data_IF_487843864464
#
_entry.id   IF_487843864464
#
_cell.length_a   1.000
_cell.length_b   1.000
_cell.length_c   1.000
_cell.angle_alpha   90.00
_cell.angle_beta   90.00
_cell.angle_gamma   90.00
#
_symmetry.space_group_name_H-M   'P 1'
#
loop_
_entity.id
_entity.type
_entity.pdbx_description
1 polymer ?
#
# COMPACT_ATOMS: atom_id res chain seq x y z
N UNK A 1 -34.24 -49.90 -15.35
CA UNK A 1 -32.49 -50.63 -15.43
C UNK A 1 -31.41 -50.26 -14.13
N UNK A 2 -31.20 -48.88 -14.15
CA UNK A 2 -30.24 -48.93 -12.77
C UNK A 2 -30.08 -49.55 -12.10
N UNK A 3 -31.53 -49.61 -10.99
CA UNK A 3 -31.96 -50.26 -10.06
C UNK A 3 -31.18 -51.99 -10.41
N UNK A 4 -31.94 -52.31 -11.35
CA UNK A 4 -31.15 -53.88 -12.04
C UNK A 4 -29.60 -53.75 -11.92
N UNK A 5 -29.00 -53.05 -12.56
CA UNK A 5 -27.52 -52.56 -12.73
C UNK A 5 -26.94 -53.21 -11.22
N UNK A 6 -27.07 -52.03 -10.74
CA UNK A 6 -26.93 -52.12 -9.60
C UNK A 6 -27.27 -53.21 -8.39
N UNK A 7 -28.14 -53.85 -8.43
CA UNK A 7 -28.62 -55.09 -8.36
C UNK A 7 -27.50 -56.73 -8.44
N UNK A 8 -26.96 -56.51 -9.90
CA UNK A 8 -26.44 -57.30 -10.25
C UNK A 8 -24.70 -57.23 -9.77
N UNK A 9 -23.96 -55.62 -9.64
CA UNK A 9 -22.75 -54.74 -9.30
C UNK A 9 -22.99 -55.74 -8.09
N UNK A 10 -23.37 -55.67 -6.74
CA UNK A 10 -23.82 -55.83 -5.44
C UNK A 10 -23.57 -57.63 -5.69
N UNK A 11 -24.27 -58.05 -6.06
CA UNK A 11 -24.63 -59.98 -6.36
C UNK A 11 -22.88 -60.28 -6.87
N UNK A 12 -22.46 -59.47 -7.72
CA UNK A 12 -21.02 -60.05 -8.35
C UNK A 12 -20.09 -59.61 -7.19
N UNK A 13 -20.49 -59.00 -6.47
CA UNK A 13 -19.57 -57.96 -5.37
C UNK A 13 -19.74 -59.58 -4.05
N UNK A 14 -20.80 -59.68 -3.75
CA UNK A 14 -21.11 -60.73 -2.68
C UNK A 14 -20.86 -62.28 -3.35
N UNK A 15 -20.45 -62.37 -4.59
CA UNK A 15 -20.03 -64.06 -4.99
C UNK A 15 -18.22 -63.58 -5.34
N UNK A 16 -17.36 -62.70 -5.36
CA UNK A 16 -16.39 -62.57 -4.91
C UNK A 16 -15.89 -62.87 -3.70
N UNK A 17 -16.56 -62.04 -2.53
CA UNK A 17 -16.23 -61.93 -1.49
C UNK A 17 -16.48 -63.02 -0.61
N UNK A 18 -17.23 -64.02 -1.10
CA UNK A 18 -17.55 -65.51 -0.89
C UNK A 18 -16.66 -66.46 -1.22
N UNK A 19 -16.00 -66.26 -2.56
CA UNK A 19 -14.85 -66.96 -2.89
C UNK A 19 -13.82 -66.38 -2.39
N UNK A 20 -13.61 -65.35 -2.29
CA UNK A 20 -12.36 -64.78 -0.80
C UNK A 20 -12.75 -65.73 0.30
N UNK A 21 -13.62 -65.78 1.36
CA UNK A 21 -13.79 -66.18 2.11
C UNK A 21 -13.42 -68.12 1.91
N UNK A 22 -14.05 -68.21 1.02
CA UNK A 22 -13.58 -69.85 0.44
C UNK A 22 -11.98 -69.92 0.77
N UNK A 23 -11.29 -68.68 -0.13
CA UNK A 23 -10.10 -69.36 -0.08
C UNK A 23 -9.18 -69.18 1.26
N UNK A 24 -9.65 -68.19 2.16
CA UNK A 24 -9.33 -68.05 3.49
C UNK A 24 -9.59 -69.19 4.64
N UNK A 25 -10.71 -69.62 4.44
CA UNK A 25 -10.98 -71.14 5.27
C UNK A 25 -10.30 -72.29 4.18
N UNK A 26 -9.63 -72.40 3.42
CA UNK A 26 -8.86 -73.18 2.70
C UNK A 26 -7.72 -73.48 3.06
N UNK A 27 -7.15 -72.11 3.58
CA UNK A 27 -5.36 -71.41 3.71
C UNK A 27 -5.56 -71.79 5.36
N UNK A 28 -6.62 -71.68 5.95
CA UNK A 28 -6.46 -71.73 7.31
C UNK A 28 -6.55 -73.64 7.88
N UNK A 29 -7.43 -74.18 7.25
CA UNK A 29 -7.72 -75.50 7.53
C UNK A 29 -6.32 -75.99 7.15
N UNK A 30 -5.40 -76.01 6.08
CA UNK A 30 -4.16 -76.11 5.43
C UNK A 30 -3.25 -75.75 6.80
N UNK A 31 -3.45 -74.58 7.57
CA UNK A 31 -2.52 -74.18 8.28
C UNK A 31 -2.65 -75.09 9.36
N UNK A 32 -3.97 -75.75 9.87
CA UNK A 32 -4.46 -76.17 11.01
C UNK A 32 -3.48 -77.67 10.89
N UNK A 33 -3.65 -78.35 9.82
CA UNK A 33 -3.32 -79.28 9.35
C UNK A 33 -2.11 -79.49 9.26
N UNK A 34 -1.06 -78.86 8.92
CA UNK A 34 0.54 -78.10 9.18
C UNK A 34 1.04 -78.01 11.05
N UNK A 35 -0.65 -77.69 11.62
CA UNK A 35 0.13 -77.83 12.83
C UNK A 35 -0.18 -78.92 14.05
N UNK A 36 -1.54 -79.51 13.31
CA UNK A 36 -1.58 -81.18 14.06
C UNK A 36 -0.65 -81.52 13.31
N UNK A 37 0.21 -81.99 12.66
CA UNK A 37 1.35 -82.76 11.85
C UNK A 37 2.62 -82.53 12.81
N UNK A 38 2.86 -81.42 12.99
CA UNK A 38 4.24 -80.48 14.19
C UNK A 38 3.59 -81.13 14.99
N UNK A 39 2.87 -80.98 15.71
CA UNK A 39 1.93 -81.50 17.22
C UNK A 39 2.41 -82.90 17.45
N UNK A 40 1.80 -83.94 16.64
CA UNK A 40 2.23 -85.14 16.22
C UNK A 40 3.94 -85.68 16.06
N UNK A 41 4.45 -85.28 15.47
CA UNK A 41 5.84 -84.91 15.42
C UNK A 41 6.83 -85.16 16.59
N UNK A 42 6.43 -83.83 17.40
CA UNK A 42 6.99 -83.41 18.79
C UNK A 42 6.81 -84.34 19.48
N UNK A 43 5.37 -85.03 19.66
CA UNK A 43 5.13 -86.18 20.84
C UNK A 43 5.94 -87.62 20.39
N UNK A 44 5.80 -87.55 19.22
CA UNK A 44 6.82 -88.61 18.59
C UNK A 44 7.98 -88.65 19.37
N UNK A 45 9.00 -87.48 19.22
CA UNK A 45 9.79 -86.82 19.75
C UNK A 45 9.97 -87.02 20.84
N UNK A 46 9.18 -86.73 21.79
CA UNK A 46 9.32 -86.99 23.27
C UNK A 46 9.13 -88.09 23.79
N UNK A 47 8.54 -88.91 23.43
CA UNK A 47 8.16 -90.35 23.66
C UNK A 47 9.66 -90.79 23.72
N UNK A 48 10.68 -90.48 22.38
CA UNK A 48 11.56 -91.04 22.00
C UNK A 48 12.62 -90.73 23.18
N UNK A 49 12.58 -89.46 23.67
CA UNK A 49 13.10 -89.30 24.70
C UNK A 49 12.90 -90.16 26.14
N UNK A 50 12.00 -89.89 26.09
CA UNK A 50 11.46 -90.62 27.48
C UNK A 50 11.98 -92.11 27.18
N UNK A 51 12.13 -93.29 26.36
CA UNK A 51 12.35 -94.55 26.58
C UNK A 51 14.21 -94.00 26.57
N UNK A 52 14.89 -93.48 25.93
CA UNK A 52 16.09 -93.46 26.14
C UNK A 52 16.36 -93.00 27.28
N UNK A 53 15.70 -92.11 27.69
CA UNK A 53 15.62 -92.18 29.79
C UNK A 53 15.66 -92.92 30.31
N UNK A 54 14.67 -93.88 29.81
CA UNK A 54 14.56 -95.55 30.87
C UNK A 54 15.68 -96.07 30.57
N UNK A 55 15.90 -96.44 29.62
CA UNK A 55 16.85 -96.83 28.84
C UNK A 55 18.39 -96.98 29.76
N UNK A 56 18.50 -95.26 29.76
CA UNK A 56 19.70 -95.28 30.42
C UNK A 56 19.76 -95.29 32.27
N UNK A 57 19.04 -94.93 32.49
CA UNK A 57 18.33 -95.44 34.31
C UNK A 57 18.56 -96.73 34.30
N UNK A 58 18.18 -97.56 33.67
CA UNK A 58 18.48 -99.19 33.25
C UNK A 58 20.04 -99.60 33.68
N UNK A 59 20.77 -98.81 32.61
CA UNK A 59 22.08 -99.16 32.67
C UNK A 59 22.67 -98.60 33.80
N UNK A 60 22.57 -97.44 34.38
CA UNK A 60 22.50 -96.78 35.70
C UNK A 60 22.39 -97.49 36.98
N UNK A 61 21.55 -98.50 36.94
CA UNK A 61 20.94 -99.40 38.12
C UNK A 61 22.10 -100.63 38.15
N UNK A 62 22.38 -100.97 36.83
CA UNK A 62 23.11 -102.34 36.57
C UNK A 62 24.83 -102.04 37.01
N UNK A 63 24.86 -101.03 36.96
CA UNK A 63 26.22 -100.91 36.81
C UNK A 63 27.24 -99.73 38.16
N UNK A 64 26.88 -99.25 38.95
CA UNK A 64 27.32 -98.54 39.99
C UNK A 64 27.31 -99.62 41.25
N UNK A 65 28.53 -99.64 41.94
CA UNK A 65 28.78 -100.05 43.21
C UNK A 65 28.27 -99.08 44.07
N UNK A 66 27.61 -98.97 45.21
CA UNK A 66 27.33 -98.05 46.07
C UNK A 66 28.41 -96.79 46.33
N UNK A 67 29.04 -96.85 46.55
CA UNK A 67 30.35 -95.34 46.50
C UNK A 67 30.22 -94.79 45.20
N UNK A 68 30.39 -95.39 44.18
CA UNK A 68 30.24 -94.50 42.79
C UNK A 68 29.37 -93.83 42.28
N UNK A 69 28.14 -94.42 42.63
CA UNK A 69 26.42 -93.40 43.03
C UNK A 69 26.74 -92.45 43.88
N UNK A 70 27.09 -92.05 44.71
CA UNK A 70 27.75 -91.30 45.96
C UNK A 70 28.04 -90.22 44.97
N UNK A 71 29.43 -90.52 44.40
CA UNK A 71 29.74 -89.48 43.84
C UNK A 71 29.33 -88.78 42.42
N UNK A 72 28.35 -89.87 41.48
CA UNK A 72 27.33 -89.67 41.14
C UNK A 72 26.20 -88.70 41.32
N UNK A 73 25.62 -89.05 42.03
CA UNK A 73 24.89 -88.07 42.70
C UNK A 73 25.20 -86.60 43.34
N UNK A 74 26.59 -86.65 44.00
CA UNK A 74 27.21 -85.37 44.51
C UNK A 74 27.70 -84.47 43.28
N UNK A 75 27.89 -84.86 41.92
CA UNK A 75 28.10 -84.45 40.73
C UNK A 75 26.80 -83.63 40.08
N UNK A 76 25.93 -84.58 40.06
CA UNK A 76 24.49 -84.43 39.58
C UNK A 76 23.81 -82.93 40.76
N UNK A 77 23.83 -83.06 41.79
CA UNK A 77 24.01 -82.17 42.95
C UNK A 77 24.22 -80.55 42.76
N UNK A 78 25.53 -80.49 42.39
CA UNK A 78 26.69 -79.60 42.07
C UNK A 78 26.01 -78.89 40.81
N UNK A 79 25.83 -80.21 39.57
CA UNK A 79 25.51 -79.49 38.28
C UNK A 79 23.60 -79.01 38.52
N UNK A 80 23.15 -79.40 39.06
CA UNK A 80 21.41 -78.72 39.27
C UNK A 80 21.40 -77.98 40.23
N UNK A 81 22.61 -77.67 41.18
CA UNK A 81 22.53 -76.34 41.98
C UNK A 81 23.13 -75.42 41.42
N UNK A 82 24.18 -75.55 40.31
CA UNK A 82 24.33 -74.32 38.90
C UNK A 82 23.94 -74.14 38.14
N UNK A 83 22.86 -74.82 37.42
CA UNK A 83 21.51 -74.87 36.81
C UNK A 83 20.57 -74.25 37.63
N UNK A 84 20.36 -74.31 38.79
CA UNK A 84 19.24 -73.45 39.75
C UNK A 84 19.85 -71.84 39.59
N UNK A 85 20.76 -71.88 39.81
CA UNK A 85 21.69 -70.27 40.07
C UNK A 85 21.21 -69.46 38.82
N UNK A 86 21.62 -70.47 37.26
CA UNK A 86 21.66 -69.86 36.04
C UNK A 86 20.03 -69.46 35.76
N UNK A 87 19.04 -70.73 35.73
CA UNK A 87 17.58 -70.11 35.90
C UNK A 87 17.48 -68.98 37.21
N UNK A 88 17.90 -68.72 38.13
CA UNK A 88 17.48 -67.38 38.72
C UNK A 88 18.29 -66.16 37.92
N UNK A 89 19.37 -66.22 37.30
CA UNK A 89 20.01 -65.28 36.42
C UNK A 89 19.02 -65.25 35.23
N UNK A 90 18.26 -65.85 34.65
CA UNK A 90 17.67 -65.90 33.18
C UNK A 90 16.18 -65.63 33.75
N UNK A 91 15.85 -65.33 34.53
CA UNK A 91 14.35 -64.80 35.64
C UNK A 91 15.03 -63.61 35.62
N UNK A 92 15.66 -63.24 36.76
CA UNK A 92 15.53 -62.20 36.70
C UNK A 92 16.47 -60.78 35.57
N UNK A 93 17.37 -61.25 34.45
CA UNK A 93 16.84 -61.10 33.62
C UNK A 93 16.00 -60.78 32.47
N UNK A 94 15.25 -61.95 32.35
CA UNK A 94 13.48 -61.46 31.75
C UNK A 94 12.68 -60.54 32.61
N UNK A 95 12.95 -60.43 33.87
CA UNK A 95 11.98 -59.80 34.50
C UNK A 95 12.70 -58.33 34.29
N UNK A 96 14.12 -58.20 34.39
CA UNK A 96 14.51 -56.28 33.55
C UNK A 96 13.57 -56.20 31.85
N UNK A 97 13.55 -56.90 31.21
CA UNK A 97 13.28 -56.90 29.95
C UNK A 97 12.12 -56.63 29.79
N UNK A 98 11.17 -57.94 30.64
CA UNK A 98 9.44 -57.39 30.89
C UNK A 98 9.27 -55.49 31.26
N UNK A 99 10.35 -55.41 32.69
CA UNK A 99 10.05 -53.74 32.81
C UNK A 99 10.71 -52.90 31.80
N UNK A 100 11.73 -53.50 31.48
CA UNK A 100 12.13 -51.90 29.75
C UNK A 100 11.04 -51.91 28.87
N UNK A 101 10.61 -53.11 28.45
CA UNK A 101 9.31 -52.84 27.44
C UNK A 101 8.07 -52.86 27.81
N UNK A 102 7.88 -52.65 29.30
CA UNK A 102 6.56 -51.86 30.18
C UNK A 102 7.00 -50.53 29.72
N UNK A 103 8.35 -49.83 30.17
CA UNK A 103 8.64 -48.47 30.24
C UNK A 103 8.38 -48.15 28.61
N UNK A 104 8.83 -49.40 27.44
CA UNK A 104 9.00 -48.81 26.44
C UNK A 104 7.26 -48.58 25.87
N UNK A 105 6.28 -49.62 26.10
CA UNK A 105 5.37 -49.23 26.21
C UNK A 105 4.34 -48.14 26.52
N UNK A 106 4.87 -47.68 27.92
CA UNK A 106 4.20 -46.47 28.30
C UNK A 106 4.58 -45.03 28.08
N UNK A 107 6.50 -44.68 27.22
CA UNK A 107 6.88 -43.40 26.40
C UNK A 107 5.75 -44.02 25.02
N UNK A 108 5.32 -45.05 24.33
CA UNK A 108 4.59 -45.34 23.18
C UNK A 108 4.04 -44.57 23.50
N UNK A 109 3.31 -44.84 24.29
CA UNK A 109 1.53 -44.04 24.72
C UNK A 109 1.58 -42.58 25.03
N UNK A 110 2.75 -42.49 25.77
CA UNK A 110 2.69 -40.99 26.16
C UNK A 110 3.48 -40.40 24.83
N UNK A 111 3.60 -40.83 24.08
CA UNK A 111 4.21 -40.35 22.22
C UNK A 111 2.85 -39.60 21.71
N UNK A 112 1.99 -41.10 21.50
CA UNK A 112 1.00 -40.90 21.05
C UNK A 112 -0.34 -39.62 21.40
N UNK A 113 -0.33 -39.72 22.42
CA UNK A 113 -0.77 -38.81 23.28
C UNK A 113 -0.59 -37.27 23.08
N UNK A 114 0.73 -37.47 22.90
CA UNK A 114 1.68 -35.84 22.23
C UNK A 114 1.12 -35.48 21.09
N UNK A 115 1.14 -36.85 20.00
CA UNK A 115 0.70 -36.77 18.76
C UNK A 115 -0.58 -35.97 18.86
N UNK A 116 -1.53 -36.78 19.52
CA UNK A 116 -3.17 -36.55 19.22
C UNK A 116 -2.93 -35.15 19.85
N UNK A 117 -2.94 -34.50 20.54
CA UNK A 117 -2.90 -33.25 21.16
C UNK A 117 -2.15 -32.65 19.97
N UNK A 118 -0.58 -32.59 19.53
CA UNK A 118 -0.57 -31.66 18.53
C UNK A 118 -1.63 -31.57 16.93
N UNK A 119 -1.84 -33.09 16.89
CA UNK A 119 -2.83 -32.67 15.63
C UNK A 119 -4.20 -32.04 15.71
N UNK A 120 -4.68 -31.90 16.97
CA UNK A 120 -5.77 -31.48 17.23
C UNK A 120 -5.37 -29.95 17.39
N UNK A 121 -4.34 -29.47 17.80
CA UNK A 121 -3.87 -28.23 18.00
C UNK A 121 -3.59 -27.41 16.35
N UNK A 122 -2.77 -28.29 15.50
CA UNK A 122 -2.68 -28.02 14.04
C UNK A 122 -4.16 -28.08 13.40
N UNK A 123 -5.42 -28.66 13.39
CA UNK A 123 -6.71 -28.94 13.38
C UNK A 123 -6.98 -27.25 14.09
N UNK A 124 -7.27 -26.75 14.97
CA UNK A 124 -7.77 -25.61 15.47
C UNK A 124 -7.08 -24.75 14.99
N UNK A 125 -5.75 -24.27 14.93
CA UNK A 125 -4.61 -23.64 13.88
C UNK A 125 -5.30 -23.33 12.04
N UNK A 126 -5.47 -24.21 11.74
CA UNK A 126 -5.73 -24.25 10.29
C UNK A 126 -7.26 -23.63 10.06
N UNK A 127 -8.41 -24.07 11.18
CA UNK A 127 -10.04 -23.31 11.35
C UNK A 127 -10.00 -21.87 11.66
N UNK A 128 -8.55 -21.63 12.28
CA UNK A 128 -8.31 -19.99 12.46
C UNK A 128 -7.71 -19.09 11.47
N UNK A 129 -6.59 -20.16 10.26
CA UNK A 129 -6.67 -19.48 9.39
C UNK A 129 -7.54 -19.59 8.18
N UNK A 130 -8.51 -20.19 8.34
CA UNK A 130 -9.28 -20.01 7.22
C UNK A 130 -10.71 -19.02 8.12
N UNK A 131 -10.79 -18.84 9.20
CA UNK A 131 -11.62 -18.08 9.42
C UNK A 131 -10.89 -16.31 9.40
N UNK A 132 -9.89 -16.04 9.17
CA UNK A 132 -8.95 -14.57 9.33
C UNK A 132 -8.95 -14.66 7.89
N UNK A 133 -8.96 -15.86 6.94
CA UNK A 133 -9.06 -15.88 5.10
C UNK A 133 -10.14 -15.11 4.67
N UNK A 134 -11.26 -15.81 5.54
CA UNK A 134 -12.61 -15.04 5.03
C UNK A 134 -13.15 -14.27 5.85
N UNK A 135 -12.15 -13.55 6.67
CA UNK A 135 -12.04 -11.52 7.23
C UNK A 135 -11.29 -10.99 6.70
N UNK A 136 -10.38 -11.46 5.84
CA UNK A 136 -9.74 -10.64 5.33
C UNK A 136 -10.29 -10.62 3.85
N UNK A 137 -10.83 -11.63 3.28
CA UNK A 137 -11.51 -11.31 2.06
C UNK A 137 -12.52 -10.54 1.94
N UNK A 138 -13.63 -10.56 3.06
CA UNK A 138 -14.72 -9.65 3.43
C UNK A 138 -14.55 -8.70 3.73
N UNK A 139 -13.38 -7.97 4.23
CA UNK A 139 -12.63 -6.84 4.70
C UNK A 139 -12.13 -6.00 2.96
N UNK A 140 -11.36 -6.81 2.28
CA UNK A 140 -11.26 -6.43 0.75
C UNK A 140 -12.50 -5.98 0.27
N UNK A 141 -13.39 -6.80 -0.32
CA UNK A 141 -15.03 -6.44 -0.41
C UNK A 141 -15.05 -4.96 -0.11
N UNK A 142 -15.07 -5.06 1.32
CA UNK A 142 -15.53 -3.86 1.99
C UNK A 142 -14.80 -2.54 1.34
N UNK A 143 -13.35 -3.00 1.43
CA UNK A 143 -12.57 -1.58 1.06
C UNK A 143 -12.82 -1.33 -0.54
N UNK A 144 -12.76 -2.43 -1.29
CA UNK A 144 -13.45 -2.12 -3.03
C UNK A 144 -14.52 -1.29 -2.99
N UNK A 145 -15.74 -2.01 -2.28
CA UNK A 145 -16.89 -0.76 -2.10
C UNK A 145 -16.96 0.48 -1.87
N UNK A 146 -16.22 0.76 -0.62
CA UNK A 146 -15.78 2.28 -0.21
C UNK A 146 -14.97 3.02 -1.67
N UNK A 147 -14.20 2.54 -2.16
CA UNK A 147 -12.98 2.99 -3.08
C UNK A 147 -14.58 3.08 -4.33
N UNK A 148 -14.93 2.57 -4.80
CA UNK A 148 -15.78 1.90 -5.83
C UNK A 148 -17.13 3.79 -5.23
N UNK A 149 -17.24 3.78 -4.58
CA UNK A 149 -18.35 4.99 -3.81
C UNK A 149 -17.67 6.04 -3.79
N UNK A 150 -16.46 6.02 -3.40
CA UNK A 150 -15.32 7.16 -2.94
C UNK A 150 -15.06 8.13 -4.70
N UNK A 151 -14.92 7.15 -5.78
CA UNK A 151 -14.65 6.93 -6.74
C UNK A 151 -15.81 7.77 -7.75
N UNK A 152 -16.73 6.98 -7.35
CA UNK A 152 -18.19 7.73 -7.83
C UNK A 152 -18.26 9.45 -7.63
N UNK A 153 -18.15 9.68 -6.21
CA UNK A 153 -18.39 11.02 -5.54
C UNK A 153 -17.90 11.72 -6.22
N UNK A 154 -16.21 11.17 -6.75
CA UNK A 154 -15.36 12.49 -6.91
C UNK A 154 -15.88 12.76 -9.17
N UNK A 155 -16.20 11.63 -9.07
CA UNK A 155 -16.13 11.56 -10.85
C UNK A 155 -17.58 12.49 -10.94
N UNK A 156 -18.32 12.58 -9.98
CA UNK A 156 -19.68 13.34 -9.58
C UNK A 156 -19.50 14.72 -9.51
N UNK A 157 -18.65 14.98 -8.65
CA UNK A 157 -18.16 16.64 -8.13
C UNK A 157 -17.30 17.85 -9.02
N UNK A 158 -16.61 15.70 -10.45
CA UNK A 158 -15.87 16.62 -11.22
C UNK A 158 -16.55 17.27 -12.75
N UNK A 159 -17.65 16.53 -13.06
CA UNK A 159 -18.40 16.70 -14.13
C UNK A 159 -19.49 17.96 -13.48
N UNK A 160 -19.62 18.21 -12.23
CA UNK A 160 -20.40 19.21 -11.70
C UNK A 160 -19.65 20.64 -12.00
N UNK A 161 -18.29 20.68 -11.11
CA UNK A 161 -17.47 21.41 -11.31
C UNK A 161 -17.08 21.36 -12.92
N UNK A 162 -17.16 20.60 -13.72
CA UNK A 162 -16.68 20.84 -15.45
C UNK A 162 -18.13 21.83 -16.08
N UNK A 163 -19.21 21.24 -15.07
CA UNK A 163 -20.59 21.97 -16.24
C UNK A 163 -20.37 23.24 -15.69
N UNK A 164 -20.31 23.82 -14.21
CA UNK A 164 -20.45 25.11 -13.30
C UNK A 164 -19.40 26.00 -14.47
N UNK A 165 -18.13 25.47 -14.56
CA UNK A 165 -17.15 26.00 -15.46
C UNK A 165 -17.41 26.63 -16.91
N UNK A 166 -18.41 25.46 -17.33
CA UNK A 166 -18.60 25.94 -18.72
C UNK A 166 -19.81 26.92 -18.82
N UNK A 167 -20.48 26.44 -18.00
CA UNK A 167 -21.84 27.27 -17.59
C UNK A 167 -20.91 28.72 -17.65
N UNK A 168 -20.55 29.13 -16.77
CA UNK A 168 -19.54 30.17 -16.72
C UNK A 168 -18.87 30.81 -17.44
N UNK A 169 -18.13 30.42 -17.99
CA UNK A 169 -17.43 30.38 -19.30
C UNK A 169 -18.58 31.16 -20.59
N UNK A 170 -19.37 30.14 -20.66
CA UNK A 170 -20.56 30.85 -21.65
C UNK A 170 -21.22 31.72 -21.52
N UNK A 171 -21.51 32.14 -19.66
CA UNK A 171 -22.21 33.45 -19.54
C UNK A 171 -21.26 34.77 -19.74
N UNK A 172 -19.80 34.19 -19.70
CA UNK A 172 -18.73 35.18 -19.57
C UNK A 172 -18.90 35.34 -20.84
N UNK A 173 -18.83 34.53 -21.68
CA UNK A 173 -18.30 35.15 -23.42
C UNK A 173 -20.28 35.74 -23.95
N UNK A 174 -21.30 35.62 -23.39
CA UNK A 174 -22.20 36.02 -23.48
C UNK A 174 -22.41 37.78 -22.94
N UNK A 175 -21.81 37.72 -21.91
CA UNK A 175 -21.67 39.51 -21.29
C UNK A 175 -20.42 39.78 -22.17
N UNK A 176 -19.33 39.41 -22.54
CA UNK A 176 -18.16 39.77 -23.35
C UNK A 176 -18.64 40.40 -24.81
N UNK A 177 -19.53 39.78 -25.40
CA UNK A 177 -20.20 39.99 -26.30
C UNK A 177 -21.36 40.95 -26.70
N UNK A 178 -21.96 41.06 -25.64
CA UNK A 178 -23.27 41.86 -25.18
C UNK A 178 -22.55 43.32 -25.10
N UNK A 179 -21.22 43.49 -24.29
CA UNK A 179 -20.10 44.87 -24.03
C UNK A 179 -19.27 44.82 -25.35
N UNK A 180 -19.36 44.23 -25.92
CA UNK A 180 -18.66 44.93 -26.93
C UNK A 180 -19.46 45.35 -27.98
N UNK A 181 -20.56 44.71 -28.12
CA UNK A 181 -21.83 45.25 -28.76
C UNK A 181 -22.33 46.70 -28.33
N UNK A 182 -22.20 47.10 -26.97
CA UNK A 182 -22.64 47.90 -26.21
C UNK A 182 -21.59 49.05 -26.47
N UNK A 183 -20.39 48.61 -26.74
CA UNK A 183 -18.95 49.18 -27.04
C UNK A 183 -19.16 50.16 -28.30
N UNK A 184 -19.30 48.73 -29.33
CA UNK A 184 -19.75 49.59 -30.99
C UNK A 184 -20.80 50.69 -30.93
N UNK A 185 -21.61 50.28 -29.64
CA UNK A 185 -22.88 51.10 -30.33
C UNK A 185 -22.29 52.92 -29.45
N UNK A 186 -21.87 52.38 -28.37
CA UNK A 186 -21.03 53.56 -27.95
C UNK A 186 -20.05 54.55 -28.58
N UNK A 187 -19.31 53.86 -29.26
CA UNK A 187 -18.35 54.30 -30.16
C UNK A 187 -18.98 55.17 -31.70
N UNK A 188 -20.59 54.51 -32.10
CA UNK A 188 -21.14 55.15 -33.03
C UNK A 188 -21.80 56.58 -33.04
N UNK A 189 -22.33 56.03 -31.42
CA UNK A 189 -22.50 57.66 -31.07
C UNK A 189 -22.05 58.62 -30.67
N UNK A 190 -20.50 57.90 -30.76
CA UNK A 190 -18.97 59.19 -30.27
C UNK A 190 -18.66 59.62 -31.16
N UNK A 191 -18.70 59.01 -32.63
CA UNK A 191 -18.52 59.00 -34.00
C UNK A 191 -19.85 60.27 -34.26
N UNK A 192 -20.91 60.04 -34.47
CA UNK A 192 -21.97 61.31 -34.73
C UNK A 192 -22.11 61.95 -33.97
N UNK A 193 -21.77 62.15 -32.31
CA UNK A 193 -21.53 63.35 -31.96
C UNK A 193 -20.32 64.01 -32.30
N UNK A 194 -19.23 63.70 -32.36
CA UNK A 194 -18.16 64.40 -33.15
C UNK A 194 -18.21 64.89 -34.15
N UNK A 195 -18.90 64.25 -34.99
CA UNK A 195 -19.18 65.33 -36.32
C UNK A 195 -20.02 66.03 -36.02
N UNK A 196 -21.13 66.21 -35.51
CA UNK A 196 -22.00 67.34 -35.12
C UNK A 196 -20.96 67.94 -34.23
N UNK A 197 -20.56 68.05 -33.42
CA UNK A 197 -19.62 68.70 -32.51
C UNK A 197 -18.72 69.72 -33.77
N UNK A 198 -18.07 68.61 -34.65
CA UNK A 198 -17.25 69.56 -35.56
C UNK A 198 -18.06 70.27 -36.98
N UNK A 199 -19.43 69.92 -36.84
CA UNK A 199 -20.03 70.85 -38.00
C UNK A 199 -20.72 72.43 -37.38
N UNK A 200 -21.14 71.92 -36.03
CA UNK A 200 -20.94 73.24 -35.01
C UNK A 200 -20.18 74.08 -34.83
N UNK A 201 -19.16 73.55 -34.14
CA UNK A 201 -17.79 74.64 -34.41
C UNK A 201 -17.61 75.44 -35.71
N UNK A 202 -17.62 74.19 -37.35
CA UNK A 202 -17.39 75.02 -38.75
C UNK A 202 -18.55 75.72 -38.79
N UNK A 203 -19.85 75.59 -38.36
CA UNK A 203 -20.83 76.51 -38.24
C UNK A 203 -20.22 78.00 -37.52
N UNK A 204 -20.28 77.44 -36.61
CA UNK A 204 -19.95 78.85 -35.81
C UNK A 204 -18.59 79.54 -36.20
N UNK A 205 -17.53 79.26 -36.77
CA UNK A 205 -16.52 79.73 -37.38
C UNK A 205 -17.00 80.46 -38.58
N UNK A 206 -17.96 79.86 -39.46
CA UNK A 206 -18.76 80.85 -40.98
C UNK A 206 -19.54 82.06 -40.07
N UNK A 207 -20.43 81.73 -39.13
CA UNK A 207 -20.92 82.72 -38.24
C UNK A 207 -19.76 84.10 -38.10
N UNK A 208 -18.73 83.69 -37.17
CA UNK A 208 -17.74 84.24 -36.56
C UNK A 208 -17.33 85.62 -37.88
N UNK A 209 -16.83 84.29 -39.09
CA UNK A 209 -16.20 85.26 -40.34
C UNK A 209 -17.38 86.25 -40.80
N UNK A 210 -18.51 85.42 -41.00
CA UNK A 210 -19.54 86.29 -41.50
C UNK A 210 -20.10 87.78 -40.60
N UNK A 211 -19.39 87.58 -39.22
CA UNK A 211 -19.91 89.06 -38.29
C UNK A 211 -19.06 89.91 -38.63
N UNK A 212 -17.33 89.21 -38.91
CA UNK A 212 -16.03 89.91 -39.12
C UNK A 212 -16.31 90.82 -40.16
N UNK A 213 -16.60 89.75 -41.68
CA UNK A 213 -16.85 90.69 -42.69
C UNK A 213 -18.34 91.46 -42.75
N UNK A 214 -19.12 91.38 -41.87
CA UNK A 214 -20.31 92.51 -41.67
C UNK A 214 -19.30 93.71 -40.63
N UNK A 215 -18.88 93.64 -39.93
CA UNK A 215 -18.33 94.57 -39.35
C UNK A 215 -16.97 95.30 -39.92
N UNK A 216 -16.51 94.92 -40.75
CA UNK A 216 -15.73 95.36 -41.96
C UNK A 216 -16.16 96.31 -43.24
N UNK A 217 -17.45 95.78 -43.43
CA UNK A 217 -18.23 96.56 -44.38
C UNK A 217 -19.08 97.52 -43.02
N UNK A 218 -19.51 97.32 -42.45
CA UNK A 218 -19.84 98.21 -41.09
C UNK A 218 -18.45 99.83 -41.52
N UNK A 219 -17.34 99.16 -41.09
CA UNK A 219 -16.08 99.80 -41.03
C UNK A 219 -15.76 100.95 -42.28
N UNK A 220 -15.93 100.32 -43.55
CA UNK A 220 -16.13 100.43 -44.90
C UNK A 220 -16.76 101.84 -45.02
N UNK A 221 -18.14 101.23 -44.87
CA UNK A 221 -19.05 101.91 -44.82
C UNK A 221 -19.31 103.01 -44.24
N UNK A 222 -18.98 103.23 -42.77
CA UNK A 222 -19.05 104.39 -42.01
C UNK A 222 -18.41 105.48 -42.51
N UNK A 223 -17.12 105.15 -42.95
CA UNK A 223 -16.41 106.11 -43.51
C UNK A 223 -17.07 107.02 -44.75
N UNK A 224 -18.02 107.10 -44.77
CA UNK A 224 -18.52 107.91 -46.13
C UNK A 224 -20.01 108.66 -46.20
N UNK A 225 -20.98 108.57 -44.84
CA UNK A 225 -22.15 109.08 -44.93
C UNK A 225 -22.10 109.99 -43.51
N UNK A 226 -21.33 111.15 -43.53
CA UNK A 226 -22.20 112.38 -43.05
C UNK A 226 -23.35 113.53 -44.15
N UNK A 227 -23.95 113.55 -43.18
CA UNK A 227 -25.07 114.76 -43.33
C UNK A 227 -26.40 114.12 -44.37
N UNK A 228 -27.54 114.44 -43.50
CA UNK A 228 -28.80 114.39 -44.42
C UNK A 228 -30.00 114.23 -43.10
N UNK A 229 -30.51 115.45 -42.44
CA UNK A 229 -31.84 115.28 -41.58
C UNK A 229 -32.73 114.83 -42.03
N UNK A 230 -33.46 113.99 -41.60
CA UNK A 230 -34.64 113.93 -41.78
C UNK A 230 -35.23 112.11 -42.25
N UNK A 231 -35.51 111.33 -41.11
CA UNK A 231 -37.21 110.91 -41.21
C UNK A 231 -37.23 110.24 -40.09
N UNK A 232 -38.04 110.28 -39.09
CA UNK A 232 -38.18 109.63 -37.80
C UNK A 232 -39.09 108.43 -37.99
N UNK A 233 -38.66 107.38 -37.34
CA UNK A 233 -39.66 106.22 -37.35
C UNK A 233 -39.45 104.91 -37.79
N UNK A 234 -38.61 104.47 -37.27
CA UNK A 234 -38.63 102.49 -37.58
C UNK A 234 -37.60 101.93 -36.66
N UNK A 235 -36.14 102.98 -35.99
CA UNK A 235 -35.24 102.41 -36.36
C UNK A 235 -34.59 101.91 -34.59
N UNK A 236 -35.45 102.14 -33.49
CA UNK A 236 -35.32 102.29 -32.35
C UNK A 236 -35.97 100.84 -31.51
N UNK A 237 -36.91 100.17 -32.57
CA UNK A 237 -37.64 99.42 -32.20
C UNK A 237 -36.44 98.10 -32.57
N UNK A 238 -36.21 98.25 -34.00
CA UNK A 238 -35.47 97.34 -34.48
C UNK A 238 -33.64 97.07 -34.08
N UNK A 239 -33.38 98.28 -33.43
CA UNK A 239 -31.86 98.37 -32.40
C UNK A 239 -31.84 97.64 -30.75
N UNK A 240 -33.34 97.76 -29.93
CA UNK A 240 -34.07 97.31 -29.21
C UNK A 240 -34.16 96.07 -29.10
N UNK A 241 -34.68 95.53 -30.13
CA UNK A 241 -35.15 93.82 -30.31
C UNK A 241 -33.58 92.98 -30.94
N UNK A 242 -32.95 94.01 -31.52
CA UNK A 242 -31.62 92.70 -31.68
C UNK A 242 -30.55 92.90 -29.89
N UNK A 243 -30.70 94.18 -29.58
CA UNK A 243 -29.92 93.89 -27.72
C UNK A 243 -30.61 93.11 -27.17
N UNK A 244 -31.89 93.29 -27.03
CA UNK A 244 -32.83 91.66 -26.61
C UNK A 244 -32.18 90.36 -27.02
N UNK A 245 -32.29 90.10 -28.07
CA UNK A 245 -32.11 88.97 -28.74
C UNK A 245 -30.47 88.60 -28.60
N UNK A 246 -29.57 89.38 -28.45
CA UNK A 246 -28.04 89.18 -28.02
C UNK A 246 -28.25 89.03 -26.36
N UNK A 247 -28.82 89.59 -25.48
CA UNK A 247 -28.66 88.81 -23.96
C UNK A 247 -29.38 87.92 -23.96
N UNK A 248 -30.39 87.78 -24.37
CA UNK A 248 -31.34 86.22 -24.41
C UNK A 248 -30.28 85.32 -24.96
N UNK A 249 -29.20 85.53 -25.98
CA UNK A 249 -28.28 84.40 -26.68
C UNK A 249 -27.32 84.47 -25.82
N UNK A 250 -26.92 85.30 -25.08
CA UNK A 250 -25.72 85.68 -23.80
C UNK A 250 -26.28 84.79 -22.71
N UNK A 251 -27.62 84.60 -22.29
CA UNK A 251 -28.38 83.79 -21.45
C UNK A 251 -28.03 82.31 -21.67
N UNK A 252 -28.72 81.71 -22.60
CA UNK A 252 -28.62 80.66 -23.59
C UNK A 252 -27.07 80.12 -23.28
N UNK A 253 -25.95 80.75 -23.91
CA UNK A 253 -24.77 80.48 -23.75
C UNK A 253 -24.22 79.75 -22.35
N UNK A 254 -24.26 80.92 -21.30
CA UNK A 254 -23.97 80.58 -19.99
C UNK A 254 -24.51 79.47 -19.62
N UNK A 255 -26.13 79.21 -19.70
CA UNK A 255 -26.57 77.98 -19.47
C UNK A 255 -25.89 76.90 -19.77
N UNK A 256 -25.59 77.31 -21.46
CA UNK A 256 -25.03 75.57 -22.18
C UNK A 256 -23.74 75.39 -21.10
N UNK A 257 -22.88 76.15 -21.18
CA UNK A 257 -22.16 76.22 -20.50
C UNK A 257 -21.61 75.90 -18.76
N UNK A 258 -23.36 76.31 -18.39
CA UNK A 258 -23.20 75.44 -16.88
C UNK A 258 -23.72 73.94 -17.02
N UNK A 259 -24.44 73.75 -17.89
CA UNK A 259 -24.64 71.91 -18.27
C UNK A 259 -23.61 71.45 -18.70
N UNK A 260 -22.57 71.94 -19.51
CA UNK A 260 -21.29 71.06 -19.75
C UNK A 260 -20.51 71.19 -18.75
N UNK A 261 -20.41 72.68 -18.09
CA UNK A 261 -19.53 72.13 -16.41
C UNK A 261 -19.94 71.06 -15.62
N UNK A 262 -21.21 71.11 -15.24
CA UNK A 262 -22.30 70.11 -14.50
C UNK A 262 -22.11 68.64 -15.32
N UNK A 263 -22.08 68.10 -16.31
CA UNK A 263 -21.49 67.17 -17.23
C UNK A 263 -19.96 66.45 -17.25
N UNK A 264 -19.40 67.66 -17.03
CA UNK A 264 -18.15 67.50 -16.89
C UNK A 264 -17.74 66.69 -15.41
N UNK A 265 -18.08 67.30 -14.55
CA UNK A 265 -18.15 67.45 -12.72
C UNK A 265 -18.69 65.57 -13.01
N UNK A 266 -20.02 65.87 -13.10
CA UNK A 266 -20.54 64.40 -13.36
C UNK A 266 -19.69 63.17 -14.34
N UNK A 267 -18.81 63.00 -15.21
CA UNK A 267 -17.79 62.33 -15.43
C UNK A 267 -16.58 62.21 -14.61
N UNK A 268 -16.20 63.23 -14.04
CA UNK A 268 -15.16 62.81 -13.02
C UNK A 268 -15.30 62.22 -12.00
N UNK A 269 -16.86 62.21 -11.49
CA UNK A 269 -17.16 61.56 -10.42
C UNK A 269 -17.68 59.63 -10.83
N UNK A 270 -17.59 59.69 -12.14
CA UNK A 270 -17.52 58.49 -12.31
C UNK A 270 -16.36 57.69 -12.66
N UNK A 271 -15.22 58.45 -13.34
CA UNK A 271 -13.96 58.28 -12.91
C UNK A 271 -13.32 57.81 -11.87
N UNK A 272 -13.61 58.54 -10.76
CA UNK A 272 -13.13 58.36 -9.51
C UNK A 272 -13.51 57.11 -9.04
N UNK A 273 -14.80 56.91 -9.32
CA UNK A 273 -15.68 55.51 -9.01
C UNK A 273 -14.86 53.85 -9.69
N UNK A 274 -14.73 54.51 -11.30
CA UNK A 274 -14.78 53.40 -11.41
C UNK A 274 -12.66 53.13 -11.37
N UNK A 275 -11.87 53.73 -10.75
CA UNK A 275 -10.48 53.49 -10.21
C UNK A 275 -10.54 52.77 -9.02
N UNK A 276 -11.83 53.28 -8.05
CA UNK A 276 -12.09 52.65 -6.90
C UNK A 276 -12.30 50.98 -6.81
N UNK A 277 -13.19 50.92 -8.09
CA UNK A 277 -13.68 49.36 -8.27
C UNK A 277 -12.37 48.50 -8.64
N UNK A 278 -11.70 48.99 -9.71
CA UNK A 278 -10.41 48.79 -10.14
C UNK A 278 -9.34 48.24 -9.02
N UNK A 279 -9.48 48.96 -8.03
CA UNK A 279 -8.43 48.85 -7.17
C UNK A 279 -9.17 47.86 -6.10
N UNK A 280 -10.10 47.51 -6.04
CA UNK A 280 -10.97 46.57 -5.43
C UNK A 280 -10.63 45.55 -5.69
N UNK A 281 -10.73 44.94 -7.37
CA UNK A 281 -10.74 43.73 -7.94
C UNK A 281 -8.99 43.28 -7.98
N UNK A 282 -7.90 44.56 -7.85
CA UNK A 282 -7.20 43.69 -7.87
C UNK A 282 -6.13 43.31 -6.32
N UNK A 283 -6.83 43.99 -5.14
CA UNK A 283 -6.88 43.79 -3.71
C UNK A 283 -7.73 42.03 -4.14
N UNK A 284 -8.73 42.12 -4.48
CA UNK A 284 -9.01 40.77 -4.32
C UNK A 284 -8.34 39.12 -4.57
N UNK A 285 -7.72 39.35 -6.15
CA UNK A 285 -6.79 38.81 -7.10
C UNK A 285 -5.78 38.49 -5.84
N UNK A 286 -4.93 39.25 -5.64
CA UNK A 286 -3.95 39.59 -4.79
C UNK A 286 -4.36 38.31 -3.62
N UNK A 287 -5.46 38.22 -2.81
CA UNK A 287 -5.63 37.02 -1.37
C UNK A 287 -6.01 36.24 -2.00
N UNK A 288 -6.74 36.22 -3.53
CA UNK A 288 -6.88 34.58 -4.30
C UNK A 288 -5.44 34.17 -4.01
N UNK A 289 -4.45 34.58 -4.54
CA UNK A 289 -3.16 33.98 -4.94
C UNK A 289 -2.20 33.26 -4.38
N UNK A 290 -2.87 34.49 -3.18
CA UNK A 290 -1.75 34.56 -1.89
C UNK A 290 -2.93 32.85 -0.89
N UNK A 291 -4.26 32.71 -0.97
CA UNK A 291 -4.16 31.58 -0.58
C UNK A 291 -4.36 30.35 -1.35
N UNK A 292 -4.28 30.63 -2.68
CA UNK A 292 -4.11 29.00 -3.64
C UNK A 292 -2.75 28.52 -3.11
N UNK A 293 -1.33 29.55 -2.57
CA UNK A 293 -0.50 29.10 -2.41
C UNK A 293 -0.11 28.37 -1.13
N UNK A 294 -1.07 29.11 -0.14
CA UNK A 294 -1.46 28.41 1.34
C UNK A 294 -1.84 27.00 1.38
N UNK A 295 -2.59 26.72 0.51
CA UNK A 295 -3.48 25.43 0.21
C UNK A 295 -2.41 24.47 -0.50
N UNK A 296 -1.57 24.69 -1.20
CA UNK A 296 -0.55 23.52 -1.94
C UNK A 296 0.24 23.57 -0.71
N UNK A 297 1.00 24.33 -0.03
CA UNK A 297 1.99 24.17 0.81
C UNK A 297 1.06 23.13 1.98
N UNK A 298 0.20 23.29 2.43
CA UNK A 298 -1.09 22.24 3.16
C UNK A 298 -1.03 20.70 2.29
N UNK A 299 -1.42 20.93 1.07
CA UNK A 299 -1.47 19.34 0.32
C UNK A 299 0.22 18.62 0.25
N UNK A 300 1.07 19.70 0.16
CA UNK A 300 2.46 18.73 0.09
C UNK A 300 2.53 18.39 1.81
N UNK A 301 2.42 19.08 2.59
CA UNK A 301 2.61 18.89 3.99
C UNK A 301 1.85 17.39 4.61
N UNK A 302 0.24 17.35 3.86
CA UNK A 302 -0.44 15.96 4.12
C UNK A 302 -0.37 14.92 3.22
N UNK A 303 0.47 14.74 2.25
CA UNK A 303 0.81 13.44 1.78
C UNK A 303 0.90 12.53 2.51
N UNK A 304 0.22 11.64 2.35
CA UNK A 304 0.99 10.13 3.34
C UNK A 304 2.34 9.41 3.16
N UNK A 305 3.00 8.70 3.74
CA UNK A 305 3.90 7.99 3.20
C UNK A 305 3.50 6.81 3.40
N UNK A 306 2.52 6.15 2.43
CA UNK A 306 2.29 4.90 2.67
C UNK A 306 2.18 4.27 0.65
N UNK A 307 2.58 2.97 0.54
CA UNK A 307 3.03 1.97 0.85
C UNK A 307 3.96 1.42 -0.08
N UNK A 308 5.16 0.84 -0.29
CA UNK A 308 5.69 0.13 -1.10
C UNK A 308 5.45 -1.42 -0.44
N UNK A 309 4.49 -2.10 -0.30
CA UNK A 309 4.77 -3.33 -0.05
C UNK A 309 4.46 -4.15 -1.07
N UNK A 310 5.88 -4.72 -1.07
CA UNK A 310 6.14 -6.32 -1.38
C UNK A 310 5.28 -7.26 -2.03
N UNK A 311 5.25 -7.62 -3.15
CA UNK A 311 5.07 -9.38 -3.91
C UNK A 311 6.44 -9.71 -4.47
N UNK A 312 6.12 -11.07 -4.26
CA UNK A 312 7.39 -10.96 -5.25
C UNK A 312 6.92 -12.16 -6.21
N UNK A 313 7.21 -11.50 -7.44
CA UNK A 313 7.63 -12.30 -8.58
C UNK A 313 8.65 -13.02 -8.97
N UNK A 314 8.69 -14.26 -9.17
CA UNK A 314 9.72 -15.06 -9.51
C UNK A 314 9.92 -14.77 -11.17
N UNK A 315 11.26 -14.12 -11.10
CA UNK A 315 11.78 -13.87 -12.71
C UNK A 315 12.91 -14.97 -12.87
N UNK A 316 12.88 -15.59 -14.47
CA UNK A 316 13.84 -16.07 -15.21
C UNK A 316 13.05 -15.82 -16.38
N UNK A 317 13.95 -15.25 -17.02
CA UNK A 317 14.99 -14.58 -17.76
C UNK A 317 14.83 -13.93 -18.81
N UNK A 318 15.75 -13.95 -19.44
CA UNK A 318 16.72 -13.05 -20.82
C UNK A 318 16.46 -11.70 -21.60
N UNK A 319 17.25 -10.76 -21.63
CA UNK A 319 17.87 -10.20 -22.72
C UNK A 319 17.48 -8.39 -22.82
N UNK A 320 18.66 -8.07 -22.48
CA UNK A 320 19.51 -7.04 -23.61
C UNK A 320 18.74 -5.64 -24.18
N UNK A 321 19.75 -4.60 -23.84
CA UNK A 321 19.71 -3.80 -24.63
C UNK A 321 18.67 -2.63 -24.82
N UNK A 322 18.98 -1.67 -24.61
CA UNK A 322 19.43 -0.48 -24.95
C UNK A 322 19.62 1.19 -24.12
N UNK A 323 20.36 1.73 -24.10
CA UNK A 323 20.25 3.07 -24.00
C UNK A 323 20.11 4.12 -22.89
N UNK A 324 21.02 5.37 -22.38
CA UNK A 324 21.55 5.79 -21.47
C UNK A 324 20.32 6.87 -20.50
N UNK A 325 19.59 6.35 -19.82
CA UNK A 325 19.37 7.74 -18.86
C UNK A 325 20.43 8.09 -17.35
N UNK A 326 20.65 8.95 -17.52
CA UNK A 326 20.99 9.60 -16.23
C UNK A 326 20.77 9.06 -14.35
N UNK A 327 21.04 8.92 -13.82
CA UNK A 327 21.85 7.98 -12.79
C UNK A 327 20.31 8.99 -11.44
N UNK A 328 19.14 8.46 -11.67
CA UNK A 328 18.77 8.72 -10.47
C UNK A 328 19.07 8.30 -9.16
N UNK A 329 19.62 8.76 -8.24
CA UNK A 329 19.98 8.38 -6.90
C UNK A 329 18.90 8.00 -6.83
N UNK A 330 19.57 6.47 -6.95
CA UNK A 330 18.82 5.26 -5.70
C UNK A 330 19.53 5.92 -4.28
N UNK A 331 18.59 6.88 -3.64
CA UNK A 331 18.41 6.62 -1.96
C UNK A 331 18.98 5.17 -1.59
N UNK A 332 19.77 4.54 -1.80
CA UNK A 332 20.33 3.75 -0.90
C UNK A 332 20.05 3.94 0.80
N UNK A 333 19.45 3.30 1.34
CA UNK A 333 19.10 3.77 2.76
C UNK A 333 20.39 3.05 3.81
N UNK A 334 21.08 4.05 3.91
CA UNK A 334 22.43 4.08 4.88
C UNK A 334 22.18 3.15 5.86
N UNK A 335 20.63 3.43 6.37
CA UNK A 335 20.38 2.23 7.59
C UNK A 335 20.27 1.03 7.60
N UNK A 336 19.74 0.54 5.97
CA UNK A 336 19.18 -1.19 5.72
C UNK A 336 21.10 -0.96 5.16
N UNK A 337 21.73 -0.58 4.58
CA UNK A 337 22.97 -1.50 4.20
C UNK A 337 23.67 -1.45 5.42
N UNK A 338 23.76 -0.33 6.69
CA UNK A 338 24.36 -0.39 8.02
C UNK A 338 23.98 -1.75 8.74
N UNK A 339 22.63 -1.91 8.48
CA UNK A 339 21.67 -2.38 9.58
C UNK A 339 22.57 -4.67 8.42
N UNK A 340 22.31 -4.69 7.24
CA UNK A 340 23.02 -6.17 6.27
C UNK A 340 23.98 -6.33 6.94
N UNK A 341 24.63 -4.93 6.36
CA UNK A 341 26.76 -5.53 6.91
C UNK A 341 26.87 -5.66 8.42
N UNK A 342 25.62 -5.11 9.64
CA UNK A 342 26.18 -5.70 10.80
C UNK A 342 25.26 -7.24 10.96
N UNK A 343 24.74 -7.79 9.98
CA UNK A 343 24.12 -8.80 10.39
C UNK A 343 25.08 -10.03 9.18
N UNK A 344 25.31 -9.48 8.48
CA UNK A 344 26.75 -10.58 7.64
C UNK A 344 28.05 -10.43 8.43
N UNK A 345 28.38 -9.15 9.10
CA UNK A 345 30.13 -9.54 10.02
C UNK A 345 29.38 -9.97 11.31
N UNK A 346 27.97 -9.87 12.17
CA UNK A 346 28.00 -11.01 13.08
C UNK A 346 27.94 -11.95 13.15
N UNK A 347 27.68 -12.64 11.26
CA UNK A 347 27.77 -14.03 11.19
C UNK A 347 28.78 -15.02 11.67
N UNK A 348 28.79 -16.05 12.42
CA UNK A 348 30.01 -16.76 12.37
C UNK A 348 30.69 -17.34 11.31
N UNK A 349 30.68 -17.62 10.40
CA UNK A 349 31.12 -18.26 8.78
C UNK A 349 32.18 -17.55 8.28
N UNK A 350 32.24 -16.61 8.71
CA UNK A 350 33.26 -15.15 7.84
C UNK A 350 35.05 -15.57 8.75
N UNK A 351 35.79 -15.63 8.13
CA UNK A 351 36.63 -15.78 8.83
C UNK A 351 37.91 -14.80 8.96
N UNK A 352 38.32 -14.78 10.24
CA UNK A 352 38.16 -13.61 11.69
C UNK A 352 38.89 -12.49 10.99
N UNK A 353 39.75 -12.85 10.65
CA UNK A 353 41.21 -12.10 9.56
C UNK A 353 40.77 -11.16 8.57
N UNK A 354 39.82 -11.85 7.78
CA UNK A 354 38.92 -10.90 6.64
C UNK A 354 38.06 -9.93 7.01
N UNK A 355 37.24 -10.54 8.28
CA UNK A 355 36.32 -10.01 8.99
C UNK A 355 37.22 -8.50 9.55
N UNK A 356 38.45 -8.40 10.10
CA UNK A 356 39.26 -7.39 11.70
C UNK A 356 39.44 -6.39 10.25
N UNK A 357 39.62 -7.09 8.90
CA UNK A 357 41.11 -6.44 7.95
C UNK A 357 39.40 -5.33 7.20
N UNK A 358 38.11 -5.86 7.33
CA UNK A 358 37.54 -5.14 6.74
C UNK A 358 36.55 -4.08 7.50
N UNK A 359 36.50 -4.31 8.46
CA UNK A 359 35.61 -3.10 9.81
C UNK A 359 36.14 -1.81 9.60
N UNK A 360 37.44 -1.79 9.63
CA UNK A 360 37.82 -0.02 9.06
C UNK A 360 37.16 0.39 8.25
N UNK A 361 37.16 -0.29 6.97
CA UNK A 361 36.74 0.12 5.25
C UNK A 361 35.19 1.16 5.33
N UNK A 362 34.66 -0.48 5.95
CA UNK A 362 33.24 -0.47 6.34
C UNK A 362 32.57 0.84 7.16
N UNK A 363 33.45 0.85 8.31
CA UNK A 363 32.99 1.87 9.22
C UNK A 363 33.68 3.46 8.86
N UNK A 364 34.62 3.56 7.76
CA UNK A 364 34.76 4.75 7.31
C UNK A 364 33.30 5.12 5.99
N UNK A 365 33.19 4.01 5.31
CA UNK A 365 32.24 3.96 3.93
C UNK A 365 31.00 4.32 4.73
N UNK A 366 30.40 3.91 5.69
CA UNK A 366 28.88 4.08 6.26
C UNK A 366 28.58 5.24 7.04
N UNK A 367 29.98 5.62 7.63
CA UNK A 367 30.01 6.72 8.94
C UNK A 367 29.28 5.72 10.07
N UNK A 368 29.72 4.80 10.53
CA UNK A 368 29.34 4.19 11.86
C UNK A 368 29.59 5.71 13.16
N UNK A 369 28.76 5.59 13.85
CA UNK A 369 28.83 5.85 15.41
C UNK A 369 30.16 4.89 16.56
N UNK A 370 30.47 6.03 17.13
CA UNK A 370 31.86 5.45 18.01
C UNK A 370 30.92 3.92 18.63
N UNK A 371 29.61 3.97 19.61
CA UNK A 371 28.57 2.95 20.12
C UNK A 371 28.41 2.37 18.93
N UNK A 372 28.20 2.07 17.52
CA UNK A 372 27.46 0.99 17.15
C UNK A 372 28.94 0.07 16.41
N UNK A 373 30.13 0.95 16.61
CA UNK A 373 31.31 0.02 16.34
C UNK A 373 31.80 -0.62 17.16
N UNK A 374 31.30 -0.10 18.20
CA UNK A 374 31.85 -1.19 19.75
C UNK A 374 31.17 -2.25 20.34
N UNK A 375 29.45 -2.55 19.61
CA UNK A 375 28.74 -3.42 19.27
C UNK A 375 28.61 -4.43 18.28
N UNK A 376 29.43 -4.13 17.37
CA UNK A 376 30.18 -5.05 16.35
C UNK A 376 31.44 -6.00 16.88
N UNK A 377 32.22 -5.26 17.69
CA UNK A 377 33.53 -5.51 18.21
C UNK A 377 33.01 -6.63 19.62
N UNK A 378 31.92 -5.79 20.10
CA UNK A 378 31.52 -6.87 21.66
C UNK A 378 31.33 -8.07 20.85
N UNK A 379 30.56 -8.10 19.68
CA UNK A 379 29.99 -9.49 19.47
C UNK A 379 30.51 -10.08 18.93
N UNK A 380 31.91 -9.75 17.92
CA UNK A 380 33.07 -10.66 17.74
C UNK A 380 33.81 -11.30 18.88
N UNK A 381 34.04 -10.63 20.35
CA UNK A 381 35.28 -10.82 21.34
C UNK A 381 34.25 -11.91 21.84
N UNK A 382 32.46 -11.48 22.00
CA UNK A 382 31.92 -13.01 22.64
C UNK A 382 31.90 -13.93 22.09
N UNK A 383 31.74 -13.70 20.35
CA UNK A 383 31.98 -15.30 19.81
C UNK A 383 33.30 -16.19 19.75
N UNK A 384 34.33 -15.09 19.72
CA UNK A 384 35.62 -15.87 19.99
C UNK A 384 36.05 -16.48 21.64
N UNK A 385 35.65 -16.14 22.54
CA UNK A 385 35.38 -16.39 23.52
C UNK A 385 34.60 -17.35 24.01
N UNK A 386 33.80 -17.93 22.81
CA UNK A 386 32.56 -19.19 22.98
C UNK A 386 33.48 -19.97 22.52
N UNK A 387 34.44 -20.04 22.19
CA UNK A 387 35.65 -21.52 21.74
C UNK A 387 36.95 -21.66 22.25
N UNK A 388 37.49 -21.26 23.92
CA UNK A 388 38.52 -21.26 23.84
C UNK A 388 38.83 -20.77 25.41
N UNK A 389 38.65 -21.81 26.87
CA UNK A 389 38.69 -21.00 27.78
C UNK A 389 38.47 -22.55 28.71
N UNK A 390 38.88 -23.77 28.34
CA UNK A 390 39.33 -24.47 29.31
C UNK A 390 40.81 -25.29 28.70
N UNK A 391 41.96 -24.53 29.67
CA UNK A 391 42.82 -25.12 30.36
C UNK A 391 43.94 -23.04 31.19
N UNK A 392 43.85 -23.31 32.63
CA UNK A 392 44.92 -23.24 32.29
C UNK A 392 44.64 -20.87 33.53
N UNK A 393 44.16 -21.45 34.46
CA UNK A 393 44.86 -19.91 35.58
C UNK A 393 44.64 -20.98 37.08
N UNK A 394 45.28 -21.89 37.50
CA UNK A 394 46.03 -21.95 38.95
C UNK A 394 47.62 -21.86 38.66
N UNK A 395 47.69 -20.43 38.84
CA UNK A 395 48.96 -19.93 40.13
C UNK A 395 48.98 -18.30 39.99
N UNK A 396 48.53 -18.10 41.21
CA UNK A 396 48.97 -16.97 41.94
C UNK A 396 48.38 -15.93 43.11
N UNK A 397 48.05 -17.04 43.66
CA UNK A 397 47.89 -16.41 45.36
C UNK A 397 48.48 -17.64 46.17
N UNK A 398 49.90 -17.13 46.45
CA UNK A 398 50.69 -18.67 46.83
C UNK A 398 52.07 -18.22 46.76
#
# INVERSE_FOLDING_TARGET
>A
EVQLESQRELLAHAEVRREEAEYELVATAQQVTALETKLRDSQEELAAMELNLMERERELEEAIPATKLHHVMEAAEAKHSAAAQEASVVKQRLELLQEREAKHLQSMAEHDEKMEAAMEAQSRLQAQVGQLTEQLATKEAQESRVEATLEASFQERLAAIQKDHSEALSGGARELKQMQSELAAAKEKYEEVRENFSSWREKARTMMEEKDAQLEKARKGGAGAERGPGNSHSSTQAFLQADKSTKEREEELVNELKVHQQRMQAKDKQLKQLKGDLAYLLEMEQKRAAEEQQQQRKEQAAAPRQLSGSEPRPSDGDELNTAPGKPEKADIDVVYLKNVVLNYLSTPSTDSKTRDGLLPVISMLLSFTPDEFHKVKNVSEKTALGKGSLSSFSTLFG
#
